data_IF_756853977408
#
_entry.id   IF_756853977408
#
_cell.length_a   1.000
_cell.length_b   1.000
_cell.length_c   1.000
_cell.angle_alpha   90.00
_cell.angle_beta   90.00
_cell.angle_gamma   90.00
#
_symmetry.space_group_name_H-M   'P 1'
#
loop_
_entity.id
_entity.type
_entity.pdbx_description
1 polymer ?
#
# COMPACT_ATOMS: atom_id res chain seq x y z
N UNK A 1 6.00 -4.52 -25.36
CA UNK A 1 5.60 -4.22 -24.12
C UNK A 1 6.85 -5.06 -23.02
N UNK A 2 7.20 -4.52 -22.28
CA UNK A 2 8.07 -5.02 -21.22
C UNK A 2 7.14 -5.81 -20.65
N UNK A 3 7.83 -7.20 -20.35
CA UNK A 3 7.12 -8.71 -20.07
C UNK A 3 6.87 -8.34 -18.64
N UNK A 4 7.39 -7.96 -17.90
CA UNK A 4 7.78 -7.29 -16.40
C UNK A 4 6.16 -6.06 -16.17
N UNK A 5 6.40 -5.49 -16.86
CA UNK A 5 4.90 -4.74 -16.60
C UNK A 5 3.38 -5.38 -17.03
N UNK A 6 3.98 -6.26 -17.99
CA UNK A 6 2.29 -7.00 -18.46
C UNK A 6 2.03 -7.95 -17.42
N UNK A 7 3.17 -8.65 -16.70
CA UNK A 7 2.70 -9.46 -15.51
C UNK A 7 2.27 -8.42 -14.29
N UNK A 8 2.87 -7.70 -13.88
CA UNK A 8 2.24 -6.75 -12.64
C UNK A 8 1.27 -5.97 -13.14
N UNK A 9 0.14 -6.00 -14.60
CA UNK A 9 -1.09 -5.55 -15.10
C UNK A 9 -1.79 -6.80 -14.74
N UNK A 10 -1.13 -8.01 -14.83
CA UNK A 10 -2.36 -9.41 -14.68
C UNK A 10 -2.50 -9.42 -13.40
N UNK A 11 -1.47 -9.01 -12.50
CA UNK A 11 -1.64 -8.85 -10.96
C UNK A 11 -2.28 -8.06 -10.72
N UNK A 12 -2.37 -7.13 -11.00
CA UNK A 12 -3.33 -5.62 -10.42
C UNK A 12 -4.78 -5.78 -10.99
N UNK A 13 -5.11 -6.54 -12.04
CA UNK A 13 -6.54 -7.09 -12.53
C UNK A 13 -7.27 -8.03 -11.66
N UNK A 14 -6.35 -8.90 -10.77
CA UNK A 14 -7.00 -10.25 -9.56
C UNK A 14 -7.20 -8.81 -7.95
N UNK A 15 -6.93 -7.81 -8.09
CA UNK A 15 -6.99 -7.36 -6.58
C UNK A 15 -8.73 -6.40 -6.73
N UNK A 16 -9.46 -6.26 -7.59
CA UNK A 16 -10.73 -5.64 -7.46
C UNK A 16 -11.54 -6.54 -6.76
N UNK A 17 -11.36 -7.67 -7.17
CA UNK A 17 -12.14 -8.77 -6.58
C UNK A 17 -12.37 -9.02 -4.86
N UNK A 18 -11.01 -8.75 -4.37
CA UNK A 18 -11.12 -8.10 -3.03
C UNK A 18 -10.68 -9.76 -2.44
N UNK A 19 -10.66 -9.64 -1.19
CA UNK A 19 -10.32 -10.88 -0.10
C UNK A 19 -11.46 -11.76 -0.25
N UNK A 20 -12.68 -11.53 -0.74
CA UNK A 20 -13.53 -12.52 -0.47
C UNK A 20 -13.84 -12.81 -1.53
N UNK A 21 -13.02 -12.91 -2.90
CA UNK A 21 -13.15 -13.43 -4.04
C UNK A 21 -12.54 -14.60 -4.35
N UNK A 22 -11.21 -14.67 -3.19
CA UNK A 22 -9.84 -15.57 -3.72
C UNK A 22 -9.93 -16.45 -2.03
N UNK A 23 -9.25 -17.50 -2.45
CA UNK A 23 -8.55 -18.57 -1.60
C UNK A 23 -7.77 -18.39 -1.42
N UNK A 24 -7.22 -18.81 0.60
CA UNK A 24 -6.28 -18.14 1.03
C UNK A 24 -4.74 -18.59 -0.10
N UNK A 25 -4.85 -19.25 -1.05
CA UNK A 25 -3.42 -20.11 -1.51
C UNK A 25 -3.49 -19.31 -2.56
N UNK A 26 -4.61 -18.12 -3.20
CA UNK A 26 -4.50 -17.70 -4.29
C UNK A 26 -3.98 -16.27 -3.67
N UNK A 27 -4.05 -15.98 -2.77
CA UNK A 27 -4.00 -14.56 -2.02
C UNK A 27 -2.31 -14.78 -1.51
N UNK A 28 -2.14 -15.87 -1.35
CA UNK A 28 -0.67 -15.97 -0.78
C UNK A 28 0.36 -16.17 -2.03
N UNK A 29 0.05 -16.69 -3.05
CA UNK A 29 0.66 -16.79 -4.82
C UNK A 29 0.54 -15.23 -4.91
N UNK A 30 -0.45 -14.85 -4.92
CA UNK A 30 -0.63 -12.91 -5.39
C UNK A 30 0.27 -12.44 -5.08
N UNK A 31 0.59 -12.17 -3.52
CA UNK A 31 1.16 -11.37 -2.76
C UNK A 31 3.07 -11.63 -2.99
N UNK A 32 3.14 -13.15 -3.11
CA UNK A 32 4.69 -13.38 -2.92
C UNK A 32 4.55 -13.27 -4.67
N UNK A 33 4.14 -13.37 -5.50
CA UNK A 33 4.60 -12.76 -7.23
C UNK A 33 4.37 -10.84 -6.92
N UNK A 34 3.67 -10.75 -6.04
CA UNK A 34 3.81 -9.06 -6.16
C UNK A 34 5.38 -8.34 -5.39
N UNK A 35 5.82 -9.52 -4.55
CA UNK A 35 6.89 -8.92 -3.33
C UNK A 35 8.26 -9.27 -4.69
N UNK A 36 8.12 -10.47 -5.18
CA UNK A 36 9.30 -10.83 -6.51
C UNK A 36 9.05 -9.34 -7.28
N UNK A 37 8.08 -9.09 -7.58
CA UNK A 37 8.41 -7.85 -8.89
C UNK A 37 8.51 -6.52 -7.96
N UNK A 38 8.25 -6.06 -6.91
CA UNK A 38 8.62 -5.50 -6.32
C UNK A 38 10.04 -4.88 -6.22
N UNK A 39 10.35 -5.93 -5.84
CA UNK A 39 11.42 -6.38 -5.44
C UNK A 39 12.87 -6.19 -6.82
N UNK A 40 12.05 -6.59 -8.09
CA UNK A 40 12.83 -6.74 -9.40
C UNK A 40 12.66 -5.22 -9.88
N UNK A 41 11.50 -4.94 -9.35
CA UNK A 41 11.80 -2.93 -9.76
C UNK A 41 12.29 -1.86 -8.82
N UNK A 42 12.48 -2.14 -7.67
CA UNK A 42 13.51 -1.61 -6.72
C UNK A 42 14.34 -1.61 -7.60
N UNK A 43 15.31 -2.89 -7.44
CA UNK A 43 16.71 -3.08 -8.23
C UNK A 43 17.31 -2.62 -9.53
N UNK A 44 16.23 -2.46 -10.51
CA UNK A 44 15.88 -2.17 -11.55
C UNK A 44 15.65 -0.85 -12.09
N UNK A 45 15.33 0.14 -10.62
CA UNK A 45 14.85 1.47 -10.97
C UNK A 45 13.85 1.34 -11.85
N UNK A 46 12.97 0.28 -12.55
CA UNK A 46 12.08 0.28 -13.47
C UNK A 46 10.72 1.01 -12.12
N UNK A 47 10.44 1.13 -11.10
CA UNK A 47 9.08 1.67 -10.62
C UNK A 47 9.14 3.32 -11.10
N UNK A 48 9.90 3.83 -11.04
CA UNK A 48 10.16 5.23 -11.30
C UNK A 48 9.90 5.72 -13.00
N UNK A 49 9.19 4.95 -13.64
CA UNK A 49 8.82 5.06 -14.83
C UNK A 49 7.28 5.30 -14.64
N UNK A 50 7.07 6.18 -15.50
CA UNK A 50 5.43 6.52 -15.46
C UNK A 50 4.28 5.19 -15.35
N UNK A 51 4.78 4.56 -16.11
CA UNK A 51 4.20 3.25 -16.88
C UNK A 51 3.98 2.07 -15.54
N UNK A 52 4.98 2.22 -15.08
CA UNK A 52 5.17 0.87 -13.68
C UNK A 52 4.59 1.79 -12.48
N UNK A 53 4.92 3.07 -12.05
CA UNK A 53 4.56 3.93 -11.05
C UNK A 53 2.94 3.86 -11.12
N UNK A 54 2.27 4.19 -11.89
CA UNK A 54 1.34 4.04 -12.22
C UNK A 54 0.51 2.46 -11.64
N UNK A 55 0.69 1.65 -12.15
CA UNK A 55 0.13 0.32 -12.05
C UNK A 55 0.74 -0.16 -10.32
N UNK A 56 1.22 0.44 -9.99
CA UNK A 56 1.73 0.26 -8.59
C UNK A 56 0.94 1.13 -7.61
N UNK A 57 1.09 2.23 -8.10
CA UNK A 57 -0.40 2.93 -7.30
C UNK A 57 -1.74 2.32 -7.66
N UNK A 58 -2.16 1.94 -8.56
CA UNK A 58 -3.46 0.95 -8.23
C UNK A 58 -3.21 -0.22 -7.51
N UNK A 59 -2.23 -0.86 -7.59
CA UNK A 59 -2.22 -2.34 -6.51
C UNK A 59 -2.01 -1.98 -5.43
N UNK A 60 -1.14 -0.44 -4.61
CA UNK A 60 -1.36 -0.38 -3.52
C UNK A 60 -3.04 -0.23 -2.95
N UNK A 61 -3.59 0.74 -3.55
CA UNK A 61 -5.13 0.92 -3.64
C UNK A 61 -6.01 -0.28 -3.91
N UNK A 62 -5.78 -1.01 -4.63
CA UNK A 62 -6.41 -2.44 -4.73
C UNK A 62 -6.42 -2.76 -3.34
N UNK A 63 -5.10 -3.34 -3.00
CA UNK A 63 -4.35 -4.08 -1.65
C UNK A 63 -4.83 -3.34 -0.57
N UNK A 64 -5.97 -2.22 -0.51
CA UNK A 64 -5.85 -1.46 0.73
C UNK A 64 -7.70 -1.86 0.51
N UNK A 65 -8.54 -1.02 -0.99
CA UNK A 65 -9.62 -1.28 -0.83
C UNK A 65 -10.60 -2.93 -1.10
N UNK A 66 -9.63 -4.10 -1.28
CA UNK A 66 -9.95 -5.28 -1.16
C UNK A 66 -9.48 -6.10 0.09
N UNK A 67 -9.14 -5.01 1.42
CA UNK A 67 -8.90 -5.66 2.14
C UNK A 67 -7.77 -6.80 2.63
N UNK A 68 -6.56 -6.78 1.77
CA UNK A 68 -5.80 -7.73 1.65
C UNK A 68 -4.37 -7.22 2.14
N UNK A 69 -4.70 -5.86 2.06
CA UNK A 69 -3.45 -5.38 2.68
C UNK A 69 -2.92 -5.74 4.34
N UNK A 70 -3.24 -6.63 4.96
CA UNK A 70 -3.24 -6.95 6.33
C UNK A 70 -2.16 -8.47 6.27
N UNK A 71 -2.62 -8.96 5.22
CA UNK A 71 -1.93 -10.07 4.80
C UNK A 71 -0.71 -9.83 4.34
N UNK A 72 -0.97 -8.98 3.01
CA UNK A 72 0.21 -8.14 2.45
C UNK A 72 1.42 -7.88 3.36
N UNK A 73 1.29 -7.02 4.80
CA UNK A 73 2.31 -6.89 5.49
C UNK A 73 2.91 -7.71 6.66
N UNK A 74 1.58 -8.70 6.58
CA UNK A 74 2.28 -10.04 7.80
C UNK A 74 3.42 -10.81 6.78
N UNK A 75 3.26 -11.22 5.31
CA UNK A 75 4.33 -11.53 4.84
C UNK A 75 4.95 -10.83 4.33
N UNK A 76 5.01 -9.49 4.72
CA UNK A 76 6.11 -8.93 4.08
C UNK A 76 7.49 -8.98 4.95
N UNK A 77 8.65 -8.73 4.05
CA UNK A 77 9.73 -9.22 5.06
C UNK A 77 10.15 -7.88 5.31
N UNK A 78 10.50 -7.75 6.68
CA UNK A 78 11.29 -5.72 7.47
C UNK A 78 12.19 -4.96 6.19
N UNK A 79 13.09 -6.01 5.74
CA UNK A 79 14.25 -5.73 5.30
C UNK A 79 13.81 -4.94 3.80
N UNK A 80 13.02 -5.58 2.79
CA UNK A 80 13.08 -5.85 1.89
C UNK A 80 11.74 -4.29 2.06
N UNK A 81 10.87 -4.32 2.89
CA UNK A 81 10.48 -2.65 2.99
C UNK A 81 11.18 -1.72 3.35
N UNK A 82 12.39 -1.92 4.20
CA UNK A 82 13.24 -0.92 4.66
C UNK A 82 13.85 -0.43 3.14
N UNK A 83 14.40 -1.35 2.35
CA UNK A 83 14.86 -1.27 0.78
C UNK A 83 14.11 -0.41 -0.02
N UNK A 84 12.48 -0.94 0.23
CA UNK A 84 11.52 -0.01 -0.37
C UNK A 84 11.09 1.41 -0.28
N UNK A 85 11.58 1.90 1.30
CA UNK A 85 11.62 2.97 1.81
C UNK A 85 12.81 4.08 1.34
N UNK A 86 14.17 3.37 1.43
CA UNK A 86 14.94 3.64 0.67
C UNK A 86 15.04 3.96 -0.61
N UNK A 87 14.55 3.54 -1.20
CA UNK A 87 14.43 3.65 -2.78
C UNK A 87 13.39 4.62 -3.11
N UNK A 88 12.49 4.72 -2.68
CA UNK A 88 11.07 6.00 -2.68
C UNK A 88 11.79 7.11 -2.12
N UNK A 89 12.89 7.01 -0.86
CA UNK A 89 13.81 8.34 0.08
C UNK A 89 14.64 8.62 -1.08
N UNK A 90 15.43 7.92 -1.98
CA UNK A 90 16.26 8.46 -3.07
C UNK A 90 16.26 9.21 -3.94
N UNK A 91 17.23 10.44 -4.24
CA UNK A 91 17.30 11.48 -5.23
C UNK A 91 16.89 11.01 -6.74
N UNK A 92 17.61 9.80 -6.80
CA UNK A 92 17.24 9.31 -8.29
C UNK A 92 15.77 9.21 -8.36
N UNK A 93 14.43 8.84 -7.94
CA UNK A 93 13.51 9.00 -7.78
C UNK A 93 12.65 10.09 -7.55
N UNK A 94 11.70 9.81 -8.98
CA UNK A 94 11.34 11.73 -8.93
C UNK A 94 10.23 12.00 -8.30
N UNK A 95 9.98 13.27 -7.82
CA UNK A 95 9.16 14.17 -7.11
C UNK A 95 7.72 13.60 -8.21
N UNK A 96 6.83 13.21 -8.18
CA UNK A 96 5.56 13.08 -9.37
C UNK A 96 4.32 12.59 -8.57
N UNK A 97 3.28 13.04 -8.98
CA UNK A 97 2.34 12.63 -7.94
C UNK A 97 1.85 11.20 -7.84
N UNK A 98 2.41 10.40 -8.85
CA UNK A 98 2.45 9.24 -8.62
C UNK A 98 3.15 8.71 -7.46
N UNK A 99 4.48 8.98 -7.35
CA UNK A 99 5.82 8.02 -5.99
C UNK A 99 4.85 9.23 -5.13
N UNK A 100 4.49 10.33 -5.02
CA UNK A 100 3.78 10.60 -3.90
C UNK A 100 2.83 10.02 -3.28
N UNK A 101 2.20 9.50 -4.20
CA UNK A 101 0.91 8.42 -3.36
C UNK A 101 1.38 7.19 -3.52
N UNK A 102 2.30 6.66 -3.55
CA UNK A 102 2.96 5.35 -3.10
C UNK A 102 3.90 5.64 -2.13
N UNK A 103 4.23 6.52 -1.68
CA UNK A 103 4.84 7.30 -0.61
C UNK A 103 4.04 7.45 0.66
N UNK A 104 3.01 7.99 0.15
CA UNK A 104 1.58 8.06 1.14
C UNK A 104 1.22 6.59 1.60
N UNK A 105 0.98 5.95 0.39
CA UNK A 105 0.80 4.23 0.70
C UNK A 105 1.41 3.21 1.89
N UNK A 106 2.83 3.93 1.28
CA UNK A 106 4.12 3.11 1.74
C UNK A 106 3.95 3.65 3.44
N UNK A 107 3.81 4.79 3.51
CA UNK A 107 3.56 5.24 4.97
C UNK A 107 2.46 4.78 5.86
N UNK A 108 1.44 5.04 5.16
CA UNK A 108 0.12 4.15 5.58
C UNK A 108 0.77 2.75 6.41
N UNK A 109 1.15 1.84 5.38
CA UNK A 109 1.83 0.53 6.21
C UNK A 109 2.04 0.49 7.24
N UNK A 110 2.57 1.24 7.96
CA UNK A 110 2.89 1.42 9.52
C UNK A 110 1.81 1.02 10.48
N UNK A 111 0.82 1.43 9.88
CA UNK A 111 -0.23 1.83 10.86
C UNK A 111 -0.66 -0.08 10.97
N UNK A 112 -0.54 -1.16 10.77
CA UNK A 112 -0.78 -2.45 10.83
C UNK A 112 0.45 -2.54 11.92
N UNK A 113 -0.42 -3.04 13.15
CA UNK A 113 0.13 -2.92 14.97
C UNK A 113 1.13 -4.56 14.32
N UNK A 114 0.61 -5.94 13.55
CA UNK A 114 1.64 -6.63 13.25
C UNK A 114 3.39 -6.11 12.57
N UNK A 115 3.05 -5.21 12.03
CA UNK A 115 4.40 -4.60 11.24
C UNK A 115 5.17 -3.66 12.24
N UNK A 116 4.49 -2.91 13.13
CA UNK A 116 4.88 -2.29 13.83
C UNK A 116 5.72 -3.16 14.75
N UNK A 117 5.36 -4.36 15.20
CA UNK A 117 5.97 -5.35 16.35
C UNK A 117 7.11 -5.69 15.87
N UNK A 118 7.00 -5.82 14.67
CA UNK A 118 8.36 -6.48 13.75
C UNK A 118 9.41 -5.82 13.94
N UNK A 119 9.45 -4.38 13.54
CA UNK A 119 10.31 -3.34 13.87
C UNK A 119 10.47 -2.55 15.05
N UNK A 120 9.84 -2.97 16.19
CA UNK A 120 9.68 -1.84 17.40
C UNK A 120 10.85 -1.50 17.91
N UNK A 121 12.27 -2.14 17.86
CA UNK A 121 13.42 -1.77 18.48
C UNK A 121 14.93 -1.12 17.20
N UNK A 122 14.05 -0.60 16.02
CA UNK A 122 15.35 -0.67 15.21
C UNK A 122 14.73 0.97 14.73
N UNK A 123 16.08 1.38 14.99
CA UNK A 123 15.98 2.87 14.91
C UNK A 123 16.21 3.48 13.39
N UNK A 124 16.66 2.42 12.62
CA UNK A 124 16.76 3.10 10.85
C UNK A 124 15.83 3.77 10.46
N UNK A 125 14.49 3.01 10.73
CA UNK A 125 13.03 3.83 10.52
C UNK A 125 13.16 5.28 10.91
N UNK A 126 13.22 5.57 11.34
CA UNK A 126 13.36 6.72 12.38
C UNK A 126 13.76 8.19 11.45
N UNK A 127 14.94 7.85 10.73
CA UNK A 127 15.51 8.78 9.34
C UNK A 127 14.89 8.54 8.53
N UNK A 128 14.32 7.45 7.85
CA UNK A 128 13.55 7.10 6.53
C UNK A 128 12.45 7.62 6.60
N UNK A 129 11.44 7.34 7.99
CA UNK A 129 10.23 7.83 7.77
C UNK A 129 10.42 9.46 7.71
N UNK A 130 11.06 9.95 8.48
CA UNK A 130 11.17 11.31 8.54
C UNK A 130 11.40 11.78 6.78
N UNK A 131 12.64 11.09 6.30
CA UNK A 131 12.86 11.84 4.81
C UNK A 131 11.47 11.62 4.22
N UNK A 132 11.05 10.83 3.94
CA UNK A 132 9.90 10.07 2.84
C UNK A 132 8.50 11.27 3.94
N UNK A 133 8.34 11.37 4.91
CA UNK A 133 7.56 12.48 5.18
C UNK A 133 7.81 13.74 4.51
N UNK A 134 9.04 14.58 4.61
CA UNK A 134 9.27 15.54 4.09
C UNK A 134 9.29 15.45 2.56
N UNK A 135 9.73 14.73 2.02
CA UNK A 135 9.88 14.24 0.64
C UNK A 135 8.33 14.24 -0.37
N UNK A 136 7.51 13.57 0.60
CA UNK A 136 6.17 13.81 0.22
C UNK A 136 4.63 14.42 0.35
N UNK A 137 5.37 15.54 1.48
CA UNK A 137 4.78 16.66 2.30
C UNK A 137 3.24 16.03 2.55
N UNK A 138 3.86 14.84 3.54
CA UNK A 138 2.68 13.84 4.17
C UNK A 138 2.39 14.63 5.36
N UNK A 139 1.28 15.68 5.35
CA UNK A 139 0.99 16.68 6.75
C UNK A 139 0.01 16.14 7.12
N UNK A 140 -0.46 16.33 8.82
CA UNK A 140 -1.38 15.91 9.02
C UNK A 140 -3.02 16.45 8.01
N UNK A 141 -2.88 17.74 7.60
CA UNK A 141 -4.27 17.91 6.65
C UNK A 141 -4.44 16.51 5.10
N UNK A 142 -3.00 16.02 5.18
CA UNK A 142 -2.96 14.90 4.05
C UNK A 142 -3.84 13.42 4.81
N UNK A 143 -3.13 13.59 5.74
CA UNK A 143 -3.63 12.35 6.75
C UNK A 143 -5.17 12.19 7.15
N UNK A 144 -5.78 13.18 7.54
CA UNK A 144 -7.08 13.68 8.25
C UNK A 144 -8.39 13.23 6.87
N UNK A 145 -7.42 13.91 5.64
CA UNK A 145 -8.24 13.99 4.32
C UNK A 145 -8.66 12.47 4.18
N UNK A 146 -7.12 12.08 4.09
CA UNK A 146 -7.79 10.35 3.86
C UNK A 146 -8.02 9.75 4.94
N UNK A 147 -8.49 9.81 6.02
CA UNK A 147 -9.37 9.06 7.10
C UNK A 147 -10.54 9.54 6.69
N UNK A 148 -11.05 11.23 6.61
CA UNK A 148 -12.55 11.41 6.36
C UNK A 148 -12.77 10.52 5.05
N UNK A 149 -12.07 10.34 3.77
CA UNK A 149 -12.27 9.32 2.83
C UNK A 149 -12.78 8.29 3.10
N UNK A 150 -11.90 7.74 4.06
CA UNK A 150 -12.00 5.93 3.90
C UNK A 150 -13.14 5.68 4.92
N UNK A 151 -13.91 7.04 5.93
CA UNK A 151 -14.83 7.31 6.38
C UNK A 151 -16.17 7.40 6.01
N UNK A 152 -15.68 8.24 5.50
CA UNK A 152 -17.01 8.26 4.69
C UNK A 152 -18.15 7.27 3.80
N UNK A 153 -17.75 5.97 3.82
CA UNK A 153 -18.47 4.74 3.59
C UNK A 153 -18.19 4.10 4.40
N UNK A 154 -18.33 4.47 5.77
CA UNK A 154 -17.89 3.47 6.99
C UNK A 154 -19.51 4.11 7.62
N UNK A 155 -20.75 3.10 7.78
CA UNK A 155 -21.54 3.58 8.58
C UNK A 155 -20.98 3.86 10.40
N UNK A 156 -21.19 4.77 10.51
CA UNK A 156 -20.63 5.21 11.77
C UNK A 156 -21.75 4.23 12.73
N UNK A 157 -22.57 4.33 12.74
CA UNK A 157 -24.24 3.90 13.34
C UNK A 157 -25.10 3.59 12.82
N UNK A 158 -25.19 1.93 13.24
CA UNK A 158 -26.60 1.37 12.87
C UNK A 158 -27.55 0.97 13.54
N UNK A 159 -28.88 1.02 13.80
CA UNK A 159 -29.99 1.39 14.88
C UNK A 159 -30.65 0.27 13.80
N UNK A 160 -31.42 -1.25 14.63
CA UNK A 160 -32.29 -1.81 14.32
C UNK A 160 -33.91 -1.62 14.99
N UNK A 161 -34.54 -0.75 13.98
CA UNK A 161 -35.81 -0.68 14.74
C UNK A 161 -36.78 -1.43 13.60
N UNK A 162 -37.85 -2.52 14.28
CA UNK A 162 -38.81 -2.82 13.73
C UNK A 162 -38.62 -4.16 12.71
N UNK A 163 -37.22 -4.58 12.87
CA UNK A 163 -36.94 -5.48 11.79
C UNK A 163 -36.21 -4.70 10.84
N UNK A 164 -35.62 -3.00 10.51
CA UNK A 164 -35.29 -2.73 9.41
C UNK A 164 -33.76 -2.21 10.34
N UNK A 165 -32.94 -1.99 9.51
CA UNK A 165 -31.37 -1.14 9.68
C UNK A 165 -31.53 0.18 9.13
N UNK A 166 -31.62 1.22 10.40
CA UNK A 166 -31.32 2.58 9.79
C UNK A 166 -29.60 2.92 9.53
N UNK A 167 -28.91 3.13 8.76
CA UNK A 167 -27.63 3.39 8.72
C UNK A 167 -26.89 5.06 9.02
N UNK A 168 -26.26 5.41 9.92
CA UNK A 168 -26.23 6.57 9.89
C UNK A 168 -24.42 6.93 9.41
N UNK A 169 -23.96 7.93 8.54
CA UNK A 169 -22.88 7.90 8.27
C UNK A 169 -22.36 9.69 9.03
#
# INVERSE_FOLDING_TARGET
>A
MNQSLSLLKELNEKLPGGKASLEQNEIDDLLNKLMIELNNDIKNNTLNQPEFSEVWQSILNGLTAGGISEDFMSNMDKDMFFEFGNYLASDSVSSNDKITAIIHSYLNFFRYSFFLQKIYNERRWDNLIKLLIDKSSYTFDVMFNQRVEQYKKKNLFRIIKGGQTIDYS
#
